data_IF_210682302626
#
_entry.id   IF_210682302626
#
_cell.length_a   1.000
_cell.length_b   1.000
_cell.length_c   1.000
_cell.angle_alpha   90.00
_cell.angle_beta   90.00
_cell.angle_gamma   90.00
#
_symmetry.space_group_name_H-M   'P 1'
#
loop_
_entity.id
_entity.type
_entity.pdbx_description
1 polymer ?
#
# COMPACT_ATOMS: atom_id res chain seq x y z
N UNK A 1 28.17 31.47 20.56
CA UNK A 1 26.88 31.64 21.36
C UNK A 1 25.60 31.78 19.74
N UNK A 2 26.06 32.48 18.47
CA UNK A 2 25.75 32.44 17.77
C UNK A 2 25.22 30.84 16.77
N UNK A 3 26.48 29.91 17.07
CA UNK A 3 25.95 28.57 16.48
C UNK A 3 25.36 27.85 16.74
N UNK A 4 25.36 27.98 18.67
CA UNK A 4 24.02 27.52 19.35
C UNK A 4 22.95 27.45 19.38
N UNK A 5 22.47 29.28 18.68
CA UNK A 5 21.47 29.54 18.62
C UNK A 5 20.52 29.14 17.21
N UNK A 6 21.81 29.05 16.47
CA UNK A 6 21.35 29.08 14.92
C UNK A 6 20.72 27.39 15.34
N UNK A 7 21.75 26.31 15.83
CA UNK A 7 21.60 25.66 15.65
C UNK A 7 19.99 24.46 16.70
N UNK A 8 19.90 26.04 17.78
CA UNK A 8 18.33 25.47 18.05
C UNK A 8 17.22 26.44 17.71
N UNK A 9 17.67 27.40 16.64
CA UNK A 9 16.09 27.81 15.54
C UNK A 9 16.11 26.78 14.84
N UNK A 10 16.87 26.69 14.15
CA UNK A 10 17.01 25.17 13.07
C UNK A 10 16.66 24.01 13.46
N UNK A 11 16.56 23.34 14.79
CA UNK A 11 16.04 22.55 15.62
C UNK A 11 14.65 22.93 15.52
N UNK A 12 14.37 23.88 16.35
CA UNK A 12 12.63 24.69 16.25
C UNK A 12 11.89 24.66 15.06
N UNK A 13 12.74 25.24 13.98
CA UNK A 13 12.23 25.09 12.41
C UNK A 13 11.53 23.76 12.16
N UNK A 14 12.77 22.37 12.31
CA UNK A 14 12.22 21.49 11.80
C UNK A 14 10.96 20.89 12.42
N UNK A 15 10.73 21.18 13.52
CA UNK A 15 9.69 20.80 15.16
C UNK A 15 8.52 21.28 14.28
N UNK A 16 8.25 22.72 14.16
CA UNK A 16 7.65 23.38 13.10
C UNK A 16 6.94 23.20 11.72
N UNK A 17 7.88 22.40 11.26
CA UNK A 17 7.68 21.65 9.57
C UNK A 17 6.98 20.45 10.13
N UNK A 18 7.41 19.87 11.01
CA UNK A 18 6.86 18.32 11.61
C UNK A 18 5.08 18.92 12.35
N UNK A 19 4.98 19.77 12.74
CA UNK A 19 3.85 20.19 13.49
C UNK A 19 2.73 20.80 11.95
N UNK A 20 3.25 21.15 11.17
CA UNK A 20 2.50 21.69 10.16
C UNK A 20 2.24 20.55 9.29
N UNK A 21 3.05 19.63 9.03
CA UNK A 21 2.66 18.39 8.03
C UNK A 21 1.67 17.29 8.92
N UNK A 22 2.06 17.21 10.20
CA UNK A 22 0.79 16.10 10.74
C UNK A 22 -0.38 17.19 10.85
N UNK A 23 -0.80 18.55 10.82
CA UNK A 23 -2.06 19.34 10.96
C UNK A 23 -2.67 18.75 9.82
N UNK A 24 -1.46 19.04 8.69
CA UNK A 24 -2.55 18.54 7.67
C UNK A 24 -2.75 17.26 7.13
N UNK A 25 -2.29 16.34 7.79
CA UNK A 25 -2.65 14.62 8.14
C UNK A 25 -3.77 14.31 8.81
N UNK A 26 -3.70 15.33 9.32
CA UNK A 26 -5.21 15.58 11.07
C UNK A 26 -6.42 16.27 9.69
N UNK A 27 -5.81 17.16 9.17
CA UNK A 27 -7.32 17.94 8.36
C UNK A 27 -7.43 17.42 6.89
N UNK A 28 -6.53 16.71 6.43
CA UNK A 28 -6.52 15.48 5.36
C UNK A 28 -6.92 14.18 5.37
N UNK A 29 -5.76 13.23 5.34
CA UNK A 29 -5.96 12.23 5.08
C UNK A 29 -6.26 11.00 6.48
N UNK A 30 -6.19 11.53 7.36
CA UNK A 30 -6.37 10.61 8.47
C UNK A 30 -7.90 10.23 8.75
N UNK A 31 -8.75 11.58 8.41
CA UNK A 31 -10.93 11.76 8.48
C UNK A 31 -10.71 10.64 7.36
N UNK A 32 -10.13 11.04 6.20
CA UNK A 32 -11.19 9.64 4.98
C UNK A 32 -10.08 8.62 5.72
N UNK A 33 -8.87 7.90 6.06
CA UNK A 33 -8.52 6.83 6.25
C UNK A 33 -9.46 6.47 7.73
N UNK A 34 -9.80 7.32 8.27
CA UNK A 34 -10.74 6.52 9.50
C UNK A 34 -11.75 5.90 9.00
N UNK A 35 -12.55 6.83 8.63
CA UNK A 35 -13.98 6.48 7.55
C UNK A 35 -13.75 5.41 6.63
N UNK A 36 -12.63 5.46 6.29
CA UNK A 36 -12.43 4.00 5.35
C UNK A 36 -12.51 2.85 6.26
N UNK A 37 -11.55 2.92 6.91
CA UNK A 37 -10.98 1.45 7.98
C UNK A 37 -12.29 1.04 8.41
N UNK A 38 -13.30 1.99 9.17
CA UNK A 38 -14.74 2.06 9.56
C UNK A 38 -15.72 1.55 8.80
N UNK A 39 -15.50 1.94 7.33
CA UNK A 39 -16.82 1.14 6.10
C UNK A 39 -16.38 0.07 5.79
N UNK A 40 -14.95 -0.54 5.80
CA UNK A 40 -14.09 -1.75 6.12
C UNK A 40 -14.74 -2.42 6.59
N UNK A 41 -14.13 -2.45 8.15
CA UNK A 41 -14.56 -2.72 9.03
C UNK A 41 -16.33 -3.27 9.33
N UNK A 42 -16.29 -2.32 9.09
CA UNK A 42 -18.20 -2.33 9.09
C UNK A 42 -18.82 -4.03 7.70
N UNK A 43 -17.87 -4.04 6.34
CA UNK A 43 -18.29 -4.38 5.60
C UNK A 43 -17.72 -5.84 5.65
N UNK A 44 -16.59 -6.07 6.02
CA UNK A 44 -16.38 -7.20 7.51
C UNK A 44 -16.79 -7.84 8.06
N UNK A 45 -17.63 -7.13 9.15
CA UNK A 45 -18.99 -7.83 10.12
C UNK A 45 -19.93 -7.88 9.11
N UNK A 46 -20.17 -6.98 8.37
CA UNK A 46 -21.62 -7.81 7.71
C UNK A 46 -21.43 -8.75 6.95
N UNK A 47 -19.96 -9.19 6.29
CA UNK A 47 -20.00 -10.65 5.49
C UNK A 47 -19.34 -11.66 6.27
N UNK A 48 -19.33 -11.28 7.57
CA UNK A 48 -18.64 -12.61 8.28
C UNK A 48 -17.33 -12.14 8.38
N UNK A 49 -16.54 -12.05 9.52
CA UNK A 49 -15.35 -12.74 9.76
C UNK A 49 -14.82 -13.56 9.62
N UNK A 50 -15.50 -15.04 9.65
CA UNK A 50 -15.19 -15.86 9.29
C UNK A 50 -15.06 -16.82 7.63
N UNK A 51 -16.30 -15.74 7.11
CA UNK A 51 -16.59 -15.23 5.35
C UNK A 51 -15.16 -14.82 4.50
N UNK A 52 -14.88 -13.86 5.39
CA UNK A 52 -13.89 -13.01 4.74
C UNK A 52 -12.20 -14.00 5.42
N UNK A 53 -11.86 -14.42 6.03
CA UNK A 53 -11.07 -15.50 6.56
C UNK A 53 -11.26 -16.75 5.52
N UNK A 54 -12.47 -17.50 5.40
CA UNK A 54 -12.75 -18.61 4.23
C UNK A 54 -12.36 -18.04 3.07
N UNK A 55 -12.55 -17.10 2.20
CA UNK A 55 -12.41 -16.24 1.11
C UNK A 55 -10.78 -15.79 1.13
N UNK A 56 -10.22 -15.42 2.14
CA UNK A 56 -8.36 -15.48 2.26
C UNK A 56 -7.81 -16.96 2.22
N UNK A 57 -8.35 -17.36 3.02
CA UNK A 57 -7.63 -19.01 2.84
C UNK A 57 -7.98 -19.64 1.38
N UNK A 58 -9.25 -19.52 0.53
CA UNK A 58 -9.39 -19.90 -0.66
C UNK A 58 -8.27 -19.62 -1.83
N UNK A 59 -8.39 -17.80 -1.54
CA UNK A 59 -7.71 -17.42 -2.70
C UNK A 59 -6.22 -17.27 -2.15
N UNK A 60 -5.54 -18.04 -1.10
CA UNK A 60 -4.09 -18.63 -1.63
C UNK A 60 -4.15 -19.64 -1.97
N UNK A 61 -4.98 -20.69 -2.70
CA UNK A 61 -5.09 -21.66 -3.15
C UNK A 61 -4.57 -21.60 -4.72
N UNK A 62 -4.91 -20.51 -5.46
CA UNK A 62 -4.46 -20.33 -6.95
C UNK A 62 -3.77 -19.19 -6.81
N UNK A 63 -2.66 -19.38 -7.95
CA UNK A 63 -1.60 -18.77 -7.93
C UNK A 63 -2.30 -17.18 -8.43
N UNK A 64 -3.06 -17.32 -9.13
CA UNK A 64 -3.30 -16.00 -9.59
C UNK A 64 -4.24 -15.20 -8.22
N UNK A 65 -5.32 -15.59 -7.69
CA UNK A 65 -6.00 -14.95 -6.71
C UNK A 65 -4.85 -15.02 -5.39
N UNK A 66 -3.56 -15.86 -5.20
CA UNK A 66 -2.94 -15.29 -4.30
C UNK A 66 -2.14 -14.25 -4.45
N UNK A 67 -1.67 -13.69 -6.04
CA UNK A 67 -0.38 -12.92 -5.86
C UNK A 67 -1.93 -11.24 -6.88
N UNK A 68 -2.60 -11.47 -7.01
CA UNK A 68 -3.43 -10.48 -7.32
C UNK A 68 -4.91 -10.10 -6.40
N UNK A 69 -5.18 -11.23 -5.98
CA UNK A 69 -6.92 -10.70 -5.78
C UNK A 69 -6.39 -10.73 -4.21
N UNK A 70 -6.07 -11.64 -3.51
CA UNK A 70 -5.37 -11.25 -1.66
C UNK A 70 -5.16 -10.36 -1.89
N UNK A 71 -3.48 -9.87 -2.36
CA UNK A 71 -3.20 -8.06 -2.85
C UNK A 71 -3.69 -7.32 -2.68
N UNK A 72 -4.95 -6.74 -3.63
CA UNK A 72 -5.82 -6.02 -3.89
C UNK A 72 -6.56 -5.71 -2.68
N UNK A 73 -7.19 -6.79 -2.23
CA UNK A 73 -8.15 -7.04 -1.53
C UNK A 73 -7.32 -6.39 -0.15
N UNK A 74 -6.08 -6.79 0.32
CA UNK A 74 -5.52 -6.76 1.47
C UNK A 74 -4.99 -5.02 1.60
N UNK A 75 -4.67 -4.43 0.46
CA UNK A 75 -4.40 -3.39 0.40
C UNK A 75 -5.30 -2.32 0.70
N UNK A 76 -6.63 -2.62 0.01
CA UNK A 76 -7.42 -1.72 -0.33
C UNK A 76 -8.51 -1.40 1.27
N UNK A 77 -8.13 -2.72 1.76
CA UNK A 77 -9.24 -2.81 2.91
C UNK A 77 -8.14 -2.17 4.62
N UNK A 78 -6.60 -2.72 4.38
CA UNK A 78 -6.28 -2.30 5.40
C UNK A 78 -4.89 -1.09 5.14
N UNK A 79 -4.79 -0.93 3.95
CA UNK A 79 -3.27 -0.14 3.98
C UNK A 79 -2.62 -0.58 4.32
N UNK A 80 -1.36 0.44 4.25
CA UNK A 80 -0.05 0.18 4.29
C UNK A 80 -0.18 0.38 6.36
N UNK A 81 0.53 -0.13 7.00
CA UNK A 81 1.14 -1.48 6.76
C UNK A 81 0.40 -2.93 7.00
N UNK A 82 -1.12 -2.56 7.89
CA UNK A 82 -1.97 -3.63 8.08
C UNK A 82 -1.88 -4.38 7.27
N UNK A 83 -1.96 -4.32 5.76
CA UNK A 83 -2.45 -5.08 4.54
C UNK A 83 -1.78 -6.16 4.88
N UNK A 84 -0.18 -6.86 5.66
CA UNK A 84 0.69 -7.46 5.72
C UNK A 84 0.51 -8.86 6.24
N UNK A 85 -0.93 -8.15 7.13
CA UNK A 85 -0.98 -9.03 8.38
C UNK A 85 -2.10 -10.31 7.46
N UNK A 86 -2.68 -10.56 6.09
CA UNK A 86 -3.24 -11.25 5.57
C UNK A 86 -2.19 -12.58 5.16
N UNK A 87 -0.84 -11.80 5.17
CA UNK A 87 -0.10 -12.80 4.98
C UNK A 87 0.07 -14.39 6.05
N UNK A 88 -0.66 -14.07 6.73
CA UNK A 88 -1.12 -15.32 7.96
C UNK A 88 -2.09 -16.59 7.29
N UNK A 89 -2.31 -16.34 6.10
CA UNK A 89 -3.43 -17.15 5.72
C UNK A 89 -2.86 -17.71 4.10
N UNK A 90 -1.57 -17.35 3.78
CA UNK A 90 -0.56 -18.09 3.19
C UNK A 90 0.48 -19.02 3.63
N UNK A 91 0.73 -19.83 2.98
CA UNK A 91 1.77 -21.28 3.35
C UNK A 91 3.11 -20.48 3.18
N UNK A 92 4.05 -21.09 3.84
CA UNK A 92 5.32 -20.40 4.33
C UNK A 92 6.01 -20.16 3.22
N UNK A 93 6.20 -21.08 2.27
CA UNK A 93 6.78 -21.02 0.88
C UNK A 93 6.46 -19.70 -0.28
N UNK A 94 5.26 -19.62 0.62
CA UNK A 94 4.64 -18.23 -0.38
C UNK A 94 4.02 -16.85 -0.06
N UNK A 95 4.95 -16.75 1.10
CA UNK A 95 5.05 -15.40 2.20
C UNK A 95 5.90 -14.45 1.32
N UNK A 96 6.84 -15.02 1.08
CA UNK A 96 7.35 -13.92 0.27
C UNK A 96 7.41 -13.41 -1.21
N UNK A 97 6.72 -14.20 -1.86
CA UNK A 97 5.96 -13.81 -2.79
C UNK A 97 4.41 -12.94 -2.97
N UNK A 98 3.98 -13.21 -1.58
CA UNK A 98 2.43 -12.93 -1.15
C UNK A 98 3.02 -10.90 -0.85
N UNK A 99 4.50 -11.14 0.09
CA UNK A 99 4.47 -9.74 0.91
C UNK A 99 5.13 -8.65 -0.27
N UNK A 100 5.89 -9.23 -1.56
CA UNK A 100 6.14 -8.69 -2.99
C UNK A 100 5.22 -8.16 -3.52
N UNK A 101 4.29 -8.98 -3.87
CA UNK A 101 3.08 -8.35 -4.84
C UNK A 101 2.27 -7.54 -3.66
N UNK A 102 2.13 -7.47 -2.65
CA UNK A 102 1.44 -6.61 -1.48
C UNK A 102 2.43 -5.35 -1.68
N UNK A 103 3.39 -5.73 -1.01
CA UNK A 103 4.09 -3.71 -1.30
C UNK A 103 4.22 -3.31 -2.67
N UNK A 104 4.35 -3.86 -3.53
CA UNK A 104 4.22 -3.66 -5.03
C UNK A 104 2.94 -2.71 -5.02
N UNK A 105 2.01 -3.46 -4.85
CA UNK A 105 0.75 -2.46 -4.78
C UNK A 105 0.42 -1.28 -4.42
N UNK A 106 1.15 -0.94 -3.13
CA UNK A 106 0.76 0.01 -2.31
C UNK A 106 1.25 1.11 -3.51
N UNK A 107 2.06 1.32 -4.23
CA UNK A 107 2.47 2.49 -5.01
C UNK A 107 1.13 2.51 -5.98
N UNK A 108 0.81 1.93 -7.07
CA UNK A 108 0.24 2.43 -7.91
C UNK A 108 -1.20 2.66 -7.69
N UNK A 109 -1.86 2.01 -6.27
CA UNK A 109 -3.15 2.14 -5.88
C UNK A 109 -3.49 4.10 -5.50
N UNK A 110 -2.08 4.41 -5.21
CA UNK A 110 -2.80 5.73 -4.34
C UNK A 110 -3.13 6.53 -5.12
N UNK A 111 -3.28 6.73 -6.65
CA UNK A 111 -3.77 7.54 -7.22
C UNK A 111 -5.53 7.48 -7.30
N UNK A 112 -6.13 6.51 -6.92
CA UNK A 112 -7.20 6.47 -6.49
C UNK A 112 -7.67 6.27 -5.14
N UNK A 113 -6.92 5.55 -4.51
CA UNK A 113 -6.91 4.71 -3.49
C UNK A 113 -5.81 5.48 -2.35
N UNK A 114 -5.56 7.11 -1.88
CA UNK A 114 -4.38 7.74 -1.15
C UNK A 114 -4.27 6.92 -0.05
N UNK A 115 -5.09 6.84 0.97
CA UNK A 115 -5.57 6.01 1.98
C UNK A 115 -4.48 4.82 2.14
N UNK A 116 -4.55 4.04 0.74
CA UNK A 116 -3.88 2.60 1.01
C UNK A 116 -2.04 2.88 1.17
N UNK A 117 -1.76 4.08 0.82
CA UNK A 117 -0.35 3.80 1.49
C UNK A 117 -0.01 5.54 1.39
N UNK A 118 -0.86 6.36 2.43
CA UNK A 118 -0.44 7.70 2.32
C UNK A 118 1.22 8.13 3.00
N UNK A 119 1.77 7.15 3.33
CA UNK A 119 3.51 7.89 3.56
C UNK A 119 3.88 7.85 2.18
N UNK A 120 3.64 7.16 1.27
CA UNK A 120 4.24 7.65 -0.12
C UNK A 120 3.71 8.30 -1.24
N UNK A 121 2.34 8.89 -0.73
CA UNK A 121 1.43 9.58 -1.84
C UNK A 121 2.53 10.76 -2.47
N UNK A 122 3.09 10.79 -2.01
CA UNK A 122 4.23 12.08 -2.46
C UNK A 122 5.04 11.68 -3.49
N UNK A 123 4.87 10.68 -4.08
CA UNK A 123 5.70 9.81 -5.30
C UNK A 123 4.03 10.25 -6.18
N UNK A 124 3.76 9.74 -6.37
CA UNK A 124 2.37 9.78 -7.42
C UNK A 124 1.82 11.26 -7.59
N UNK A 125 1.92 12.35 -6.33
CA UNK A 125 1.60 13.66 -6.11
C UNK A 125 3.02 14.48 -7.45
N UNK A 126 3.97 14.14 -7.21
CA UNK A 126 5.00 14.36 -7.92
C UNK A 126 4.98 14.08 -9.77
N UNK A 127 4.76 12.86 -10.20
CA UNK A 127 3.96 12.68 -11.44
C UNK A 127 2.93 13.47 -11.80
N UNK A 128 2.01 13.64 -10.81
CA UNK A 128 0.74 14.09 -11.16
C UNK A 128 0.98 15.33 -11.49
N UNK A 129 1.60 16.34 -10.97
CA UNK A 129 1.99 17.73 -10.85
C UNK A 129 2.49 17.86 -12.56
N UNK A 130 3.04 16.95 -12.52
CA UNK A 130 3.68 17.03 -14.31
C UNK A 130 2.18 16.87 -15.43
N UNK A 131 1.45 16.02 -15.22
CA UNK A 131 0.67 15.88 -16.05
C UNK A 131 -0.28 17.18 -15.99
N UNK A 132 -0.76 17.57 -14.43
CA UNK A 132 -1.40 18.61 -14.71
C UNK A 132 -0.55 20.15 -15.56
N UNK A 133 0.82 20.03 -15.36
CA UNK A 133 1.26 21.33 -15.62
C UNK A 133 0.95 21.21 -17.33
N UNK A 134 0.50 19.98 -17.79
CA UNK A 134 0.33 19.70 -19.60
C UNK A 134 -0.76 19.78 -19.70
N UNK A 135 -1.82 20.07 -18.48
CA UNK A 135 -3.63 20.66 -19.05
C UNK A 135 -3.80 19.08 -19.59
N UNK A 136 -3.35 18.05 -19.11
CA UNK A 136 -3.99 16.78 -19.38
C UNK A 136 -5.13 16.05 -17.95
N UNK A 137 -6.25 14.94 -18.39
CA UNK A 137 -6.60 14.86 -17.02
C UNK A 137 -5.82 13.80 -15.70
N UNK A 138 -5.63 14.11 -14.36
CA UNK A 138 -5.33 13.43 -13.47
C UNK A 138 -6.26 11.69 -13.72
N UNK A 139 -7.13 11.78 -13.43
CA UNK A 139 -8.19 10.49 -14.25
C UNK A 139 -7.69 9.12 -14.87
N UNK A 140 -6.89 10.04 -15.99
CA UNK A 140 -6.05 8.60 -16.60
C UNK A 140 -5.10 8.48 -16.19
N UNK A 141 -4.28 9.28 -16.14
CA UNK A 141 -2.83 8.70 -15.05
C UNK A 141 -3.53 7.73 -13.90
N UNK A 142 -4.60 8.28 -13.37
CA UNK A 142 -4.36 7.30 -12.19
C UNK A 142 -5.68 5.79 -12.16
N UNK A 143 -5.93 5.22 -13.13
CA UNK A 143 -6.47 4.55 -13.79
C UNK A 143 -5.35 3.58 -14.38
N UNK A 144 -4.52 4.30 -15.15
CA UNK A 144 -3.49 3.22 -15.97
C UNK A 144 -2.46 2.66 -15.03
N UNK A 145 -2.03 3.89 -13.84
CA UNK A 145 -1.44 3.16 -12.77
C UNK A 145 -1.95 2.43 -12.17
N UNK A 146 -3.44 1.68 -12.08
CA UNK A 146 -4.07 1.06 -11.31
C UNK A 146 -4.06 -0.33 -11.91
N UNK A 147 -4.37 -0.26 -13.15
CA UNK A 147 -4.65 -1.15 -14.32
C UNK A 147 -2.96 -1.69 -14.40
N UNK A 148 -2.50 -0.91 -14.68
CA UNK A 148 -0.67 -1.58 -15.01
C UNK A 148 -0.01 -2.23 -13.29
N UNK A 149 -0.47 -1.89 -12.38
CA UNK A 149 -0.52 -2.34 -10.58
C UNK A 149 -0.89 -3.31 -10.33
N UNK A 150 -1.93 -3.85 -11.29
CA UNK A 150 -2.39 -5.06 -11.07
C UNK A 150 -1.90 -6.42 -11.75
N UNK A 151 -1.23 -5.96 -13.19
CA UNK A 151 -0.34 -6.94 -13.77
C UNK A 151 1.19 -6.71 -13.64
N UNK A 152 1.38 -6.38 -13.02
CA UNK A 152 2.87 -6.20 -12.26
C UNK A 152 3.04 -7.16 -10.81
N UNK A 153 1.87 -6.87 -10.07
CA UNK A 153 2.25 -7.42 -8.72
C UNK A 153 1.71 -9.11 -9.34
N UNK A 154 1.05 -9.49 -10.51
CA UNK A 154 1.14 -10.36 -10.68
C UNK A 154 2.18 -11.13 -11.37
N UNK A 155 2.95 -11.00 -12.07
CA UNK A 155 4.19 -10.60 -12.09
C UNK A 155 4.83 -11.23 -11.11
N UNK A 156 5.59 -10.27 -10.69
CA UNK A 156 6.19 -10.07 -8.93
C UNK A 156 6.00 -11.32 -8.17
N UNK A 157 4.94 -11.52 -7.73
CA UNK A 157 4.34 -12.55 -7.28
C UNK A 157 4.72 -14.03 -7.87
N UNK A 158 4.82 -14.14 -9.20
CA UNK A 158 5.37 -15.47 -9.87
C UNK A 158 7.05 -15.72 -9.92
N UNK A 159 7.43 -14.47 -10.21
CA UNK A 159 8.87 -14.39 -10.36
C UNK A 159 9.62 -14.44 -9.01
N UNK A 160 9.29 -13.85 -7.79
CA UNK A 160 9.41 -13.72 -6.46
C UNK A 160 9.28 -14.96 -5.74
N UNK A 161 8.33 -16.08 -6.69
CA UNK A 161 8.36 -17.80 -5.84
C UNK A 161 8.96 -18.27 -6.25
N UNK A 162 9.23 -18.01 -7.95
CA UNK A 162 10.50 -18.84 -8.33
C UNK A 162 11.89 -18.94 -8.30
N UNK A 163 11.93 -17.70 -7.94
CA UNK A 163 12.85 -16.94 -7.34
C UNK A 163 13.84 -17.54 -5.91
N UNK A 164 12.92 -17.51 -4.91
CA UNK A 164 12.77 -18.20 -3.16
C UNK A 164 12.73 -19.62 -3.58
N UNK A 165 11.90 -20.10 -4.50
CA UNK A 165 12.02 -21.53 -4.27
C UNK A 165 13.68 -22.02 -5.11
N UNK A 166 13.99 -21.34 -5.79
CA UNK A 166 15.22 -21.88 -6.41
C UNK A 166 16.64 -21.81 -5.44
N UNK A 167 16.53 -20.25 -4.56
CA UNK A 167 17.34 -19.75 -3.65
C UNK A 167 17.29 -21.03 -2.40
N UNK A 168 16.21 -21.67 -2.14
CA UNK A 168 15.68 -22.68 -1.07
C UNK A 168 16.05 -23.71 -1.30
N UNK A 169 15.88 -24.20 -2.81
CA UNK A 169 16.65 -25.50 -3.10
C UNK A 169 18.29 -25.64 -3.15
N UNK A 170 18.88 -24.39 -3.14
CA UNK A 170 20.48 -24.44 -2.96
C UNK A 170 21.34 -24.14 -1.58
N UNK A 171 20.52 -23.77 -0.88
CA UNK A 171 20.42 -24.18 0.62
C UNK A 171 20.27 -25.28 1.60
N UNK A 172 19.83 -26.58 0.51
CA UNK A 172 19.81 -27.76 0.96
C UNK A 172 21.12 -28.33 0.38
#
# INVERSE_FOLDING_TARGET
MELLAGLANGFMELFKAGAETFAGWVAGIIPLIVVLMTAVSAVIKLIGEERVQSLAQKATKNIITRYTILPILSVLFLGNPMCYSFGRFVEEKHKPAFYDATVSFLHPVTGLFPHANGGELFVYMGIAAGITKLGLPLGDLAVRYFLVGIIIIFIRGIVTEKIYTSMKAKAK
#
